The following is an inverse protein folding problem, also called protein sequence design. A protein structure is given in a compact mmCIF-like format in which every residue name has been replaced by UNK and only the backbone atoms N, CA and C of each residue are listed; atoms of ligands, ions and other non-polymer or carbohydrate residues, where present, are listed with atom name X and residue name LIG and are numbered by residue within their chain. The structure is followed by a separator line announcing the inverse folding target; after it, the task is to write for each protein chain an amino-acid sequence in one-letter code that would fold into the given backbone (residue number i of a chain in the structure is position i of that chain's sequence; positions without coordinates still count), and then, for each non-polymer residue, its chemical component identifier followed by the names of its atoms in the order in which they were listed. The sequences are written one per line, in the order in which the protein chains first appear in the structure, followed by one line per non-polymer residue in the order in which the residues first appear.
data_IF_792299279963
#
_entry.id   IF_792299279963
#
_cell.length_a   1.000
_cell.length_b   1.000
_cell.length_c   1.000
_cell.angle_alpha   90.00
_cell.angle_beta   90.00
_cell.angle_gamma   90.00
#
_symmetry.space_group_name_H-M   'P 1'
#
loop_
_entity.id
_entity.type
_entity.pdbx_description
1 polymer ?
#
# COMPACT_ATOMS: atom_id res chain seq x y z
N UNK A 1 -36.58 10.19 -12.68
CA UNK A 1 -36.47 9.58 -11.21
C UNK A 1 -34.56 10.36 -10.86
N UNK A 2 -34.77 9.77 -9.51
CA UNK A 2 -32.55 9.91 -8.77
C UNK A 2 -32.69 9.28 -9.87
N UNK A 3 -31.63 9.69 -10.78
CA UNK A 3 -30.75 8.87 -12.10
C UNK A 3 -29.34 8.23 -10.75
N UNK A 4 -29.33 7.61 -9.71
CA UNK A 4 -28.92 7.34 -8.88
C UNK A 4 -29.06 5.95 -8.72
N UNK A 5 -30.71 5.38 -8.92
CA UNK A 5 -31.03 4.27 -8.81
C UNK A 5 -30.91 3.10 -9.47
N UNK A 6 -30.32 3.69 -10.91
CA UNK A 6 -29.89 3.01 -12.02
C UNK A 6 -28.31 2.14 -11.55
N UNK A 7 -27.72 2.27 -10.54
CA UNK A 7 -26.95 2.00 -9.67
C UNK A 7 -26.99 0.70 -8.91
N UNK A 8 -28.33 0.36 -8.89
CA UNK A 8 -28.76 -0.82 -7.87
C UNK A 8 -28.82 -2.35 -9.00
N UNK A 9 -28.31 -3.45 -8.24
CA UNK A 9 -28.23 -4.36 -8.60
C UNK A 9 -29.48 -4.70 -8.79
N UNK A 10 -30.55 -5.80 -9.71
CA UNK A 10 -32.12 -6.43 -9.93
C UNK A 10 -31.68 -7.36 -8.57
N UNK A 11 -32.77 -7.94 -7.77
CA UNK A 11 -32.99 -8.44 -6.33
C UNK A 11 -32.57 -10.14 -7.35
N UNK A 12 -31.52 -10.45 -5.97
CA UNK A 12 -31.34 -11.81 -6.31
C UNK A 12 -29.77 -12.01 -7.52
N UNK A 13 -29.34 -10.65 -8.30
CA UNK A 13 -28.06 -10.62 -8.91
C UNK A 13 -27.09 -10.69 -7.94
N UNK A 14 -25.98 -11.46 -8.86
CA UNK A 14 -24.85 -11.69 -8.10
C UNK A 14 -23.59 -11.30 -9.26
N UNK A 15 -22.60 -10.73 -8.62
CA UNK A 15 -21.74 -10.34 -9.70
C UNK A 15 -20.34 -11.77 -9.70
N UNK A 16 -20.21 -11.80 -11.31
CA UNK A 16 -19.05 -12.79 -11.51
C UNK A 16 -17.68 -12.47 -10.77
N UNK A 17 -16.99 -13.42 -10.71
CA UNK A 17 -15.78 -13.17 -9.67
C UNK A 17 -14.82 -12.83 -10.62
N UNK A 18 -14.71 -13.23 -11.70
CA UNK A 18 -14.26 -13.08 -13.19
C UNK A 18 -14.17 -11.37 -13.88
N UNK A 19 -15.15 -11.06 -13.71
CA UNK A 19 -15.70 -9.73 -14.67
C UNK A 19 -15.77 -8.87 -14.04
N UNK A 20 -15.48 -8.83 -12.43
CA UNK A 20 -16.01 -7.79 -11.15
C UNK A 20 -15.31 -7.50 -10.45
N UNK A 21 -14.56 -6.33 -9.97
CA UNK A 21 -13.86 -6.13 -8.71
C UNK A 21 -15.26 -5.92 -7.77
N UNK A 22 -15.04 -6.85 -6.73
CA UNK A 22 -16.09 -5.85 -5.63
C UNK A 22 -15.53 -5.32 -4.30
N UNK A 23 -16.10 -4.19 -3.78
CA UNK A 23 -15.95 -3.68 -2.39
C UNK A 23 -16.67 -3.38 -1.88
N UNK A 24 -16.65 -4.00 -0.65
CA UNK A 24 -18.06 -3.80 0.49
C UNK A 24 -17.54 -2.76 1.40
N UNK A 25 -18.14 -1.74 1.36
CA UNK A 25 -18.43 -0.15 2.34
C UNK A 25 -19.27 -0.49 3.23
N UNK A 26 -18.72 0.25 4.76
CA UNK A 26 -19.90 0.84 5.50
C UNK A 26 -19.76 2.28 5.42
N UNK A 27 -20.88 2.66 5.52
CA UNK A 27 -21.52 4.26 5.24
C UNK A 27 -22.05 4.25 6.94
N UNK A 28 -21.58 5.82 7.27
CA UNK A 28 -22.72 6.62 8.02
C UNK A 28 -23.52 8.31 7.82
N UNK A 29 -25.06 7.81 7.18
CA UNK A 29 -25.40 9.10 6.85
C UNK A 29 -25.14 10.19 7.60
N UNK A 30 -25.49 11.47 7.11
CA UNK A 30 -24.92 12.82 7.63
C UNK A 30 -26.25 13.33 8.65
N UNK A 31 -25.70 13.62 9.45
CA UNK A 31 -26.74 13.82 11.10
C UNK A 31 -28.23 14.65 10.04
N UNK A 32 -29.22 13.91 10.68
CA UNK A 32 -30.56 14.62 10.28
C UNK A 32 -31.24 13.53 8.73
N UNK A 33 -30.01 13.12 8.68
CA UNK A 33 -30.71 11.97 6.75
C UNK A 33 -31.89 11.14 8.06
N UNK A 34 -32.99 10.41 7.30
CA UNK A 34 -33.90 9.55 7.84
C UNK A 34 -32.93 8.00 7.31
N UNK A 35 -32.81 7.14 7.68
CA UNK A 35 -32.43 5.88 7.58
C UNK A 35 -33.11 5.00 6.32
N UNK A 36 -34.35 5.86 5.37
CA UNK A 36 -34.86 5.58 4.39
C UNK A 36 -34.13 5.88 3.35
N UNK A 37 -32.87 6.85 3.37
CA UNK A 37 -31.87 7.21 2.57
C UNK A 37 -30.82 6.51 2.44
N UNK A 38 -30.69 5.45 2.95
CA UNK A 38 -29.27 4.45 3.09
C UNK A 38 -28.98 3.87 1.72
N UNK A 39 -30.39 3.54 1.05
CA UNK A 39 -30.53 3.04 0.05
C UNK A 39 -29.94 3.82 -1.69
N UNK A 40 -30.65 5.01 -1.16
CA UNK A 40 -30.08 6.21 -2.34
C UNK A 40 -28.60 6.95 -1.69
N UNK A 41 -27.87 6.44 -0.83
CA UNK A 41 -26.50 6.69 0.10
C UNK A 41 -25.72 5.87 -1.04
N UNK A 42 -25.80 4.11 -0.69
CA UNK A 42 -25.19 3.09 -1.40
C UNK A 42 -24.98 3.37 -3.03
N UNK A 43 -26.58 3.86 -3.66
CA UNK A 43 -26.62 3.94 -5.21
C UNK A 43 -25.70 5.66 -5.90
N UNK A 44 -25.08 6.41 -4.49
CA UNK A 44 -25.03 7.33 -4.90
C UNK A 44 -23.14 7.11 -5.09
N UNK A 45 -22.83 6.08 -3.93
CA UNK A 45 -21.70 5.73 -3.90
C UNK A 45 -20.95 5.02 -5.37
N UNK A 46 -22.08 4.27 -5.69
CA UNK A 46 -21.47 3.33 -6.45
C UNK A 46 -21.80 4.64 -8.18
N UNK A 47 -22.79 5.23 -8.00
CA UNK A 47 -22.80 6.47 -9.03
C UNK A 47 -21.18 7.04 -9.56
N UNK A 48 -21.14 7.62 -7.97
CA UNK A 48 -19.95 8.49 -8.14
C UNK A 48 -18.74 8.01 -8.53
N UNK A 49 -18.41 6.51 -8.04
CA UNK A 49 -16.81 5.89 -8.02
C UNK A 49 -17.16 5.30 -9.29
N UNK A 50 -18.37 4.88 -10.46
CA UNK A 50 -17.67 4.39 -11.63
C UNK A 50 -18.15 5.28 -12.48
N UNK A 51 -19.47 5.69 -13.18
CA UNK A 51 -19.75 6.55 -14.61
C UNK A 51 -21.08 7.54 -13.93
N UNK A 52 -21.54 7.54 -12.89
CA UNK A 52 -22.39 8.71 -12.53
C UNK A 52 -22.22 9.91 -12.15
N UNK A 53 -23.13 11.13 -11.59
CA UNK A 53 -22.55 12.31 -11.23
C UNK A 53 -24.48 12.56 -10.72
N UNK A 54 -24.23 13.66 -9.89
CA UNK A 54 -25.56 14.31 -9.10
C UNK A 54 -26.55 14.54 -10.12
N UNK A 55 -26.44 14.81 -11.40
CA UNK A 55 -27.48 15.04 -12.18
C UNK A 55 -27.36 14.39 -13.73
N UNK A 56 -29.00 14.43 -14.56
CA UNK A 56 -28.81 13.90 -15.70
C UNK A 56 -27.91 14.61 -16.53
N UNK A 57 -26.91 14.19 -17.44
CA UNK A 57 -25.90 14.85 -18.52
C UNK A 57 -26.86 14.76 -19.80
N UNK A 58 -25.84 15.13 -20.63
CA UNK A 58 -26.55 15.51 -22.24
C UNK A 58 -26.39 13.93 -22.52
N UNK A 59 -27.47 13.33 -23.43
CA UNK A 59 -27.60 11.93 -23.87
C UNK A 59 -27.74 11.82 -25.03
N UNK A 60 -27.23 13.01 -26.42
CA UNK A 60 -27.30 13.18 -27.63
C UNK A 60 -26.30 11.97 -28.18
N UNK A 61 -25.88 11.91 -29.35
CA UNK A 61 -25.62 11.08 -29.85
C UNK A 61 -23.96 10.79 -29.98
N UNK A 62 -23.19 11.86 -29.33
CA UNK A 62 -21.73 11.16 -29.05
C UNK A 62 -21.69 11.79 -27.43
N UNK A 63 -22.90 11.24 -26.81
CA UNK A 63 -22.69 11.12 -24.97
C UNK A 63 -21.36 10.71 -24.52
N UNK A 64 -21.15 9.69 -25.06
CA UNK A 64 -20.75 8.63 -24.41
C UNK A 64 -21.60 7.78 -23.75
N UNK A 65 -22.98 8.31 -22.90
CA UNK A 65 -23.94 7.54 -21.99
C UNK A 65 -24.15 5.67 -22.57
N UNK A 66 -24.72 5.67 -23.94
CA UNK A 66 -24.11 3.99 -24.03
C UNK A 66 -23.02 3.57 -23.40
N UNK A 67 -21.81 3.89 -23.42
CA UNK A 67 -20.49 3.38 -23.21
C UNK A 67 -20.58 2.99 -22.09
N UNK A 68 -20.62 4.41 -21.34
CA UNK A 68 -20.65 4.60 -19.55
C UNK A 68 -21.91 3.54 -18.99
N UNK A 69 -23.43 3.07 -19.62
CA UNK A 69 -24.10 2.60 -18.85
C UNK A 69 -23.66 0.81 -18.91
N UNK A 70 -22.42 0.45 -19.41
CA UNK A 70 -21.72 -0.90 -19.56
C UNK A 70 -20.47 -0.64 -18.55
N UNK A 71 -20.33 0.15 -18.15
CA UNK A 71 -19.24 0.64 -17.23
C UNK A 71 -20.17 0.44 -15.77
N UNK A 72 -21.10 1.17 -15.59
CA UNK A 72 -21.67 1.42 -13.79
C UNK A 72 -21.46 0.25 -13.10
N UNK A 73 -21.42 1.22 -11.91
CA UNK A 73 -20.33 -0.37 -10.87
C UNK A 73 -22.52 -0.23 -10.47
N UNK A 74 -22.73 -1.57 -9.89
CA UNK A 74 -23.93 -1.89 -8.67
C UNK A 74 -23.77 -2.31 -7.79
N UNK A 75 -24.97 -1.80 -6.62
CA UNK A 75 -24.68 -2.22 -5.02
C UNK A 75 -25.46 -3.15 -5.43
N UNK A 76 -25.27 -4.10 -4.51
CA UNK A 76 -25.43 -5.20 -4.03
C UNK A 76 -25.07 -5.83 -2.68
N UNK A 77 -26.11 -6.71 -2.31
CA UNK A 77 -25.87 -7.47 -0.53
C UNK A 77 -25.98 -6.51 -0.01
N UNK A 78 -26.83 -5.48 0.68
CA UNK A 78 -27.21 -4.66 1.32
C UNK A 78 -27.46 -4.94 2.73
N UNK A 79 -27.50 -4.59 3.49
CA UNK A 79 -26.84 -4.97 4.96
C UNK A 79 -27.13 -3.36 5.47
N UNK A 80 -29.21 -3.28 5.77
CA UNK A 80 -29.15 -1.60 6.31
C UNK A 80 -28.94 -1.38 7.36
N UNK A 81 -28.88 -3.30 8.68
CA UNK A 81 -28.36 -3.01 10.03
C UNK A 81 -27.24 -2.64 10.37
N UNK A 82 -26.06 -3.15 9.54
CA UNK A 82 -25.04 -2.56 9.57
C UNK A 82 -24.24 -1.66 9.53
N UNK A 83 -25.35 -0.80 8.35
CA UNK A 83 -24.75 -0.24 7.26
C UNK A 83 -23.33 -0.05 6.33
N UNK A 84 -24.19 -1.58 5.67
CA UNK A 84 -23.08 -1.96 5.05
C UNK A 84 -23.65 -2.55 3.83
N UNK A 85 -22.85 -2.20 2.76
CA UNK A 85 -23.37 -2.67 1.46
C UNK A 85 -21.91 -3.28 0.20
N UNK A 86 -22.54 -4.09 -0.68
CA UNK A 86 -21.25 -4.36 -1.68
C UNK A 86 -21.38 -3.29 -2.71
N UNK A 87 -20.51 -2.63 -3.71
CA UNK A 87 -20.35 -2.55 -5.24
C UNK A 87 -19.53 -3.41 -6.14
N UNK A 88 -20.19 -3.59 -7.08
CA UNK A 88 -19.55 -4.31 -8.26
C UNK A 88 -19.14 -3.76 -9.06
N UNK A 89 -17.64 -3.13 -9.39
CA UNK A 89 -16.97 -2.53 -10.68
C UNK A 89 -17.11 -3.44 -11.90
N UNK A 90 -17.51 -3.57 -12.89
CA UNK A 90 -16.99 -3.93 -14.12
C UNK A 90 -15.66 -3.66 -14.15
N UNK A 91 -14.66 -5.05 -14.32
CA UNK A 91 -13.25 -4.74 -14.27
C UNK A 91 -12.72 -3.91 -15.31
N UNK A 92 -13.27 -3.84 -16.46
CA UNK A 92 -12.88 -3.14 -17.78
C UNK A 92 -13.04 -1.61 -17.62
N UNK A 93 -13.86 -1.06 -16.44
CA UNK A 93 -13.80 0.15 -15.95
C UNK A 93 -12.22 0.14 -15.61
N UNK A 94 -11.09 -0.77 -14.92
CA UNK A 94 -10.03 -0.07 -14.54
C UNK A 94 -8.71 -0.86 -15.65
N UNK A 95 -7.50 0.00 -15.46
CA UNK A 95 -5.93 0.23 -16.24
C UNK A 95 -5.96 -1.26 -15.39
N UNK A 96 -5.56 -2.35 -16.30
CA UNK A 96 -4.73 -3.27 -15.83
C UNK A 96 -3.39 -2.95 -15.40
N UNK A 97 -2.61 -3.36 -14.03
CA UNK A 97 -1.89 -2.37 -13.53
C UNK A 97 -1.74 -1.51 -12.34
N UNK A 98 -2.46 -0.80 -12.48
CA UNK A 98 -2.78 0.66 -12.45
C UNK A 98 -3.65 0.81 -10.63
N UNK A 99 -2.82 0.14 -9.81
CA UNK A 99 -3.55 0.50 -8.73
C UNK A 99 -4.33 2.07 -8.18
N UNK A 100 -3.83 2.89 -8.49
CA UNK A 100 -3.71 4.18 -8.33
C UNK A 100 -5.22 4.68 -9.25
N UNK A 101 -5.23 4.16 -10.25
CA UNK A 101 -6.33 4.17 -11.08
C UNK A 101 -7.67 3.99 -11.00
N UNK A 102 -7.50 2.44 -9.33
CA UNK A 102 -8.43 1.73 -9.42
C UNK A 102 -8.63 2.64 -8.05
N UNK A 103 -8.15 2.89 -6.79
CA UNK A 103 -8.15 3.84 -6.07
C UNK A 103 -8.97 5.07 -6.28
N UNK A 104 -8.98 5.80 -7.17
CA UNK A 104 -9.31 6.89 -7.61
C UNK A 104 -10.98 6.56 -7.33
N UNK A 105 -11.71 5.96 -7.91
CA UNK A 105 -12.95 5.27 -8.02
C UNK A 105 -13.35 5.17 -6.56
N UNK A 106 -13.26 4.05 -6.00
CA UNK A 106 -13.78 3.36 -5.01
C UNK A 106 -13.25 4.39 -3.26
N UNK A 107 -11.97 4.67 -3.39
CA UNK A 107 -11.58 5.98 -2.45
C UNK A 107 -10.95 6.95 -2.50
N UNK A 108 -11.75 7.29 -3.78
CA UNK A 108 -12.04 8.77 -4.30
C UNK A 108 -12.44 10.17 -3.57
N UNK A 109 -13.44 10.68 -4.58
CA UNK A 109 -14.38 11.54 -4.31
C UNK A 109 -15.07 11.19 -3.09
N UNK A 110 -15.99 9.95 -3.60
CA UNK A 110 -17.31 9.71 -2.29
C UNK A 110 -16.88 9.38 -1.02
N UNK A 111 -15.75 9.34 -0.59
CA UNK A 111 -15.03 10.02 0.81
C UNK A 111 -15.80 11.38 1.30
N UNK A 112 -16.05 12.01 0.31
CA UNK A 112 -16.11 13.50 0.90
C UNK A 112 -17.62 14.16 0.44
N UNK A 113 -18.52 13.04 0.11
CA UNK A 113 -19.59 13.00 -0.22
C UNK A 113 -20.44 13.70 0.88
N UNK A 114 -21.68 14.68 1.34
CA UNK A 114 -22.18 15.88 2.20
C UNK A 114 -23.49 14.88 2.83
N UNK A 115 -23.65 14.16 1.83
CA UNK A 115 -24.48 12.85 2.11
C UNK A 115 -24.37 11.72 3.42
N UNK A 116 -23.32 11.45 3.10
CA UNK A 116 -22.34 10.88 4.55
C UNK A 116 -21.40 11.63 5.71
N UNK A 117 -21.44 10.85 6.81
CA UNK A 117 -20.94 11.68 7.82
C UNK A 117 -19.61 10.51 8.04
N UNK A 118 -19.56 9.67 7.65
CA UNK A 118 -18.33 8.86 7.20
C UNK A 118 -18.91 7.37 6.59
N UNK A 119 -17.91 7.18 5.41
CA UNK A 119 -17.48 6.26 4.78
C UNK A 119 -15.96 5.25 5.22
N UNK A 120 -16.47 3.98 4.99
CA UNK A 120 -15.03 2.81 5.18
C UNK A 120 -15.32 1.62 4.16
N UNK A 121 -13.94 2.10 3.45
CA UNK A 121 -13.87 0.60 2.67
C UNK A 121 -13.33 -0.18 3.36
N UNK A 122 -13.81 -1.51 3.54
CA UNK A 122 -13.63 -2.76 4.67
C UNK A 122 -13.25 -3.77 3.60
N UNK A 123 -13.63 -4.20 2.56
CA UNK A 123 -12.77 -5.73 2.09
C UNK A 123 -12.91 -4.95 0.54
N UNK A 124 -12.00 -5.95 -0.12
CA UNK A 124 -11.86 -5.76 -2.02
C UNK A 124 -11.50 -7.06 -2.58
N UNK A 125 -12.61 -7.48 -3.08
CA UNK A 125 -11.97 -9.11 -4.03
C UNK A 125 -11.72 -8.24 -5.50
N UNK A 126 -10.15 -8.85 -6.13
CA UNK A 126 -9.96 -8.62 -6.99
C UNK A 126 -10.30 -9.87 -7.89
N UNK A 127 -10.49 -10.22 -9.26
CA UNK A 127 -10.50 -10.77 -10.11
C UNK A 127 -8.70 -11.35 -10.61
N UNK A 128 -8.71 -12.69 -11.05
CA UNK A 128 -7.65 -12.82 -10.62
C UNK A 128 -6.61 -12.55 -11.91
N UNK A 129 -7.48 -12.34 -13.10
CA UNK A 129 -7.06 -11.37 -14.02
C UNK A 129 -6.49 -9.73 -13.67
N UNK A 130 -6.99 -9.38 -12.74
CA UNK A 130 -6.38 -7.66 -11.99
C UNK A 130 -5.54 -8.12 -11.01
N UNK A 131 -5.24 -8.61 -10.36
CA UNK A 131 -4.25 -9.40 -9.51
C UNK A 131 -3.01 -10.12 -10.35
N UNK A 132 -3.09 -10.89 -11.29
CA UNK A 132 -1.67 -11.14 -12.20
C UNK A 132 -1.76 -9.96 -13.42
N UNK A 133 -2.19 -8.81 -13.19
CA UNK A 133 -1.37 -7.52 -14.15
C UNK A 133 -0.20 -7.13 -13.36
N UNK A 134 -0.38 -7.03 -12.34
CA UNK A 134 0.92 -6.81 -11.08
C UNK A 134 1.67 -7.37 -10.90
N UNK A 135 3.58 -7.09 -10.42
CA UNK A 135 4.18 -7.87 -10.75
C UNK A 135 4.56 -8.52 -9.17
N UNK A 136 3.73 -8.56 -7.90
CA UNK A 136 3.84 -9.04 -6.91
C UNK A 136 5.34 -8.60 -6.44
N UNK A 137 5.39 -9.19 -4.79
CA UNK A 137 6.77 -9.35 -4.20
C UNK A 137 7.72 -9.71 -4.97
N UNK A 138 8.73 -9.34 -5.20
CA UNK A 138 9.72 -9.81 -6.05
C UNK A 138 10.69 -11.02 -5.40
N UNK A 139 10.77 -10.98 -3.99
CA UNK A 139 11.65 -12.08 -3.34
C UNK A 139 10.58 -13.10 -2.19
N UNK A 140 9.90 -12.16 -2.05
CA UNK A 140 8.50 -12.73 -0.94
C UNK A 140 9.81 -12.91 0.69
N UNK A 141 8.23 -14.01 1.39
CA UNK A 141 9.23 -14.60 2.65
C UNK A 141 10.40 -15.99 2.38
N UNK A 142 9.86 -16.24 1.47
CA UNK A 142 11.14 -17.36 1.16
C UNK A 142 12.58 -16.74 0.84
N UNK A 143 12.42 -15.90 -0.05
CA UNK A 143 13.69 -15.11 -0.45
C UNK A 143 14.40 -14.34 0.90
N UNK A 144 13.69 -13.71 2.22
CA UNK A 144 14.02 -13.34 2.81
C UNK A 144 14.85 -14.53 3.86
N UNK A 145 14.04 -15.24 4.10
CA UNK A 145 14.62 -16.67 5.01
C UNK A 145 16.14 -16.75 4.03
N UNK A 146 16.12 -17.43 2.46
CA UNK A 146 17.02 -17.22 2.07
C UNK A 146 18.21 -16.85 2.45
N UNK A 147 18.39 -15.20 2.12
CA UNK A 147 19.20 -14.03 2.47
C UNK A 147 19.50 -14.17 3.83
N UNK A 148 19.07 -14.36 4.88
CA UNK A 148 19.71 -14.38 6.31
C UNK A 148 19.91 -15.90 6.55
N UNK A 149 20.13 -16.87 5.71
CA UNK A 149 20.39 -18.22 5.96
C UNK A 149 19.74 -18.97 7.04
N UNK A 150 18.50 -18.41 7.28
CA UNK A 150 17.88 -19.06 8.38
C UNK A 150 17.39 -20.39 8.16
N UNK A 151 18.23 -21.68 8.49
CA UNK A 151 17.86 -22.87 8.43
C UNK A 151 17.74 -23.52 10.26
N UNK A 152 17.46 -25.01 9.98
CA UNK A 152 17.43 -25.46 11.18
C UNK A 152 16.16 -25.14 12.38
N UNK A 153 16.59 -24.98 13.29
CA UNK A 153 15.68 -24.05 14.57
C UNK A 153 15.35 -22.15 14.13
N UNK A 154 16.10 -22.11 13.03
CA UNK A 154 15.59 -20.36 12.80
C UNK A 154 14.76 -20.40 11.47
N UNK A 155 14.54 -21.30 10.61
CA UNK A 155 13.46 -21.66 9.35
C UNK A 155 12.27 -21.00 10.02
N UNK A 156 12.03 -21.87 11.59
CA UNK A 156 10.36 -21.81 12.12
C UNK A 156 10.94 -20.09 12.80
N UNK A 157 11.81 -19.60 13.33
CA UNK A 157 11.28 -18.31 14.21
C UNK A 157 10.89 -17.42 13.55
N UNK A 158 10.32 -16.36 14.15
CA UNK A 158 10.22 -15.33 13.63
C UNK A 158 11.08 -14.15 13.43
N UNK A 159 11.68 -13.94 12.31
CA UNK A 159 12.70 -12.86 12.06
C UNK A 159 13.12 -11.56 13.15
N UNK A 160 13.81 -11.75 14.40
CA UNK A 160 14.23 -10.65 15.26
C UNK A 160 14.68 -9.53 14.63
N UNK A 161 13.88 -8.30 14.67
CA UNK A 161 14.96 -6.70 14.63
C UNK A 161 14.31 -5.77 15.62
N UNK A 162 14.86 -4.66 15.59
CA UNK A 162 14.41 -3.73 16.29
C UNK A 162 15.08 -2.02 15.32
N UNK A 163 14.43 -1.13 16.22
CA UNK A 163 14.59 -0.17 15.29
C UNK A 163 15.47 1.28 16.50
N UNK A 164 16.63 1.11 16.26
CA UNK A 164 17.55 2.27 17.06
C UNK A 164 16.77 3.83 17.79
N UNK A 165 16.77 3.82 18.69
CA UNK A 165 16.07 4.85 19.88
C UNK A 165 17.09 5.67 20.51
N UNK A 166 16.73 6.83 20.65
CA UNK A 166 15.69 7.74 20.00
C UNK A 166 15.51 8.14 18.46
N UNK A 167 14.06 8.01 18.42
CA UNK A 167 13.38 7.88 17.02
C UNK A 167 14.82 8.73 16.04
N UNK A 168 14.79 10.32 17.21
CA UNK A 168 15.74 11.35 15.87
C UNK A 168 16.72 11.88 17.17
N UNK A 169 17.94 12.07 16.37
CA UNK A 169 18.87 13.26 17.55
C UNK A 169 20.42 11.97 17.12
N UNK A 170 20.46 10.93 16.94
CA UNK A 170 22.17 10.19 16.64
C UNK A 170 22.64 10.97 15.28
N UNK A 171 23.60 11.13 15.28
CA UNK A 171 24.64 11.82 14.24
C UNK A 171 24.34 10.35 13.49
N UNK A 172 25.22 10.58 12.28
CA UNK A 172 25.47 9.14 11.36
C UNK A 172 26.57 8.50 12.06
N UNK A 173 27.30 8.79 13.07
CA UNK A 173 28.44 8.02 13.58
C UNK A 173 28.13 7.50 14.34
N UNK A 174 26.93 8.24 15.78
CA UNK A 174 26.33 7.37 16.61
C UNK A 174 25.36 6.40 15.95
N UNK A 175 24.98 6.95 14.84
CA UNK A 175 24.10 5.36 14.81
C UNK A 175 24.60 4.21 14.11
N UNK A 176 26.10 4.56 13.53
CA UNK A 176 26.79 3.18 13.80
C UNK A 176 27.28 2.15 14.69
N UNK A 177 27.81 3.07 15.67
CA UNK A 177 28.26 2.50 16.69
C UNK A 177 26.93 1.43 17.22
N UNK A 178 26.12 2.59 17.54
CA UNK A 178 24.97 1.68 17.67
C UNK A 178 24.41 0.67 17.37
N UNK A 179 24.50 0.52 15.96
CA UNK A 179 23.93 -0.75 14.93
C UNK A 179 25.24 -1.92 15.48
N UNK A 180 26.55 -1.49 15.63
CA UNK A 180 27.23 -2.58 16.21
C UNK A 180 26.82 -3.28 17.56
N UNK A 181 26.79 -2.44 18.19
CA UNK A 181 26.37 -2.89 19.83
C UNK A 181 25.45 -4.38 19.76
N UNK A 182 23.61 -3.45 18.86
CA UNK A 182 22.96 -4.27 18.41
C UNK A 182 22.98 -5.42 17.70
N UNK A 183 24.00 -5.37 16.62
CA UNK A 183 24.20 -6.76 16.01
C UNK A 183 24.73 -7.40 17.07
N UNK A 184 25.74 -7.08 17.57
CA UNK A 184 26.30 -8.44 18.23
C UNK A 184 25.35 -8.78 19.72
N UNK A 185 24.71 -7.98 20.08
CA UNK A 185 24.10 -8.19 21.39
C UNK A 185 23.41 -9.70 21.05
N UNK A 186 23.09 -10.74 22.19
CA UNK A 186 22.25 -11.65 22.19
C UNK A 186 23.21 -12.33 21.55
N UNK A 187 24.10 -12.67 21.39
CA UNK A 187 24.97 -13.54 20.39
C UNK A 187 24.61 -13.21 18.77
N UNK A 188 24.44 -12.36 18.42
CA UNK A 188 24.15 -11.84 17.10
C UNK A 188 22.84 -12.50 17.04
N UNK A 189 22.07 -12.37 17.65
CA UNK A 189 20.37 -12.86 17.35
C UNK A 189 19.68 -12.26 16.78
N UNK A 190 19.83 -10.41 16.85
CA UNK A 190 18.95 -9.82 16.12
C UNK A 190 19.84 -9.79 14.33
N UNK A 191 18.32 -10.17 13.20
CA UNK A 191 18.74 -9.89 12.25
C UNK A 191 18.42 -9.03 11.49
N UNK A 192 17.91 -7.88 11.76
CA UNK A 192 18.03 -6.61 11.64
C UNK A 192 17.83 -5.16 12.42
N UNK A 193 17.93 -4.40 11.90
CA UNK A 193 17.89 -3.04 12.58
C UNK A 193 17.23 -2.01 11.38
N UNK A 194 16.49 -1.23 11.81
CA UNK A 194 15.71 -0.52 11.00
C UNK A 194 15.31 1.12 11.00
N UNK A 195 16.19 2.16 10.24
CA UNK A 195 15.33 3.35 10.43
C UNK A 195 14.20 3.68 10.68
N UNK A 196 14.16 4.85 11.63
CA UNK A 196 12.98 5.50 11.92
C UNK A 196 12.16 6.16 10.96
N UNK A 197 10.66 5.99 10.54
CA UNK A 197 10.13 6.35 9.33
C UNK A 197 10.45 7.96 8.86
N UNK A 198 10.83 8.55 9.94
CA UNK A 198 11.36 10.19 9.90
C UNK A 198 12.95 10.31 9.31
N UNK A 199 13.64 9.23 10.07
CA UNK A 199 15.34 9.16 9.98
C UNK A 199 15.26 9.36 8.03
N UNK A 200 15.38 10.52 7.61
CA UNK A 200 15.72 10.85 6.12
C UNK A 200 17.23 10.29 6.00
N UNK A 201 17.09 11.65 5.36
CA UNK A 201 18.38 12.69 5.34
C UNK A 201 18.72 13.66 6.17
N UNK A 202 18.88 13.76 7.19
CA UNK A 202 19.14 14.82 8.22
C UNK A 202 21.05 15.70 8.51
N UNK A 203 20.49 16.92 8.96
CA UNK A 203 21.66 17.59 8.55
C UNK A 203 22.54 16.91 10.03
N UNK A 204 22.61 16.54 10.66
CA UNK A 204 23.23 15.80 11.76
C UNK A 204 23.92 14.22 11.13
N UNK A 205 22.62 13.92 10.69
CA UNK A 205 22.26 12.42 10.40
C UNK A 205 22.44 12.13 8.67
N UNK A 206 23.43 12.31 7.71
CA UNK A 206 23.54 12.05 6.47
C UNK A 206 23.32 10.95 5.91
N UNK A 207 22.13 10.36 5.05
CA UNK A 207 21.70 9.06 4.47
C UNK A 207 22.76 8.22 4.08
N UNK A 208 23.95 9.23 3.47
CA UNK A 208 24.44 8.62 2.12
C UNK A 208 25.94 7.97 3.92
N UNK A 209 26.44 8.73 4.50
CA UNK A 209 27.33 9.01 5.26
C UNK A 209 27.00 7.40 6.03
N UNK A 210 26.03 7.71 6.82
CA UNK A 210 24.68 6.50 7.75
C UNK A 210 24.40 5.24 7.38
N UNK A 211 24.22 5.12 6.02
CA UNK A 211 24.43 3.70 4.86
C UNK A 211 25.78 3.10 5.18
N UNK A 212 26.45 3.97 4.82
CA UNK A 212 28.12 3.02 4.42
C UNK A 212 28.49 2.97 5.68
N UNK A 213 28.55 3.23 6.64
CA UNK A 213 28.87 3.46 8.24
C UNK A 213 28.64 2.01 8.55
N UNK A 214 27.05 2.25 8.51
CA UNK A 214 26.21 0.97 9.18
C UNK A 214 26.30 -0.56 8.25
N UNK A 215 26.89 -0.03 7.13
CA UNK A 215 26.98 -1.07 6.24
C UNK A 215 28.31 -1.72 6.84
N UNK A 216 29.60 -0.96 6.95
CA UNK A 216 30.95 -1.54 7.26
C UNK A 216 30.91 -1.99 8.45
N UNK A 217 29.64 -1.53 9.69
CA UNK A 217 29.54 -2.64 11.33
C UNK A 217 28.86 -3.74 10.64
N UNK A 218 28.28 -3.67 10.07
CA UNK A 218 26.94 -4.82 9.63
C UNK A 218 28.08 -6.27 9.07
N UNK A 219 29.59 -5.48 8.29
CA UNK A 219 30.39 -6.63 7.84
C UNK A 219 31.21 -6.99 8.87
N UNK A 220 31.82 -6.24 9.75
CA UNK A 220 32.10 -6.51 10.80
C UNK A 220 31.32 -7.58 11.91
N UNK A 221 30.14 -7.18 12.07
CA UNK A 221 29.13 -8.26 13.36
C UNK A 221 28.76 -9.53 12.30
N UNK A 222 28.64 -9.81 11.01
CA UNK A 222 28.46 -10.86 10.04
C UNK A 222 29.76 -11.64 10.70
N UNK A 223 30.89 -10.93 10.18
CA UNK A 223 32.47 -11.85 10.64
C UNK A 223 32.30 -12.20 11.98
N UNK A 224 32.10 -11.71 12.99
CA UNK A 224 32.09 -11.97 14.38
C UNK A 224 31.41 -13.38 14.89
N UNK A 225 29.88 -13.23 14.29
CA UNK A 225 28.71 -13.68 14.31
C UNK A 225 28.40 -14.86 13.56
N UNK A 226 28.80 -14.62 12.87
CA UNK A 226 28.48 -15.65 12.00
C UNK A 226 27.03 -15.93 11.47
N UNK A 227 26.31 -14.61 11.58
CA UNK A 227 24.92 -14.70 11.03
C UNK A 227 24.86 -13.15 10.88
N UNK A 228 24.13 -13.82 9.40
CA UNK A 228 23.45 -12.82 8.26
C UNK A 228 22.58 -11.55 8.90
N UNK A 229 22.96 -10.36 8.44
CA UNK A 229 22.24 -8.88 9.07
C UNK A 229 21.33 -8.17 8.32
N UNK A 230 20.60 -7.41 8.47
CA UNK A 230 19.66 -6.66 7.23
C UNK A 230 19.96 -5.45 8.02
N UNK A 231 20.33 -3.68 6.97
CA UNK A 231 19.61 -2.92 7.63
C UNK A 231 18.67 -2.27 6.66
N UNK A 232 17.56 -2.05 7.12
CA UNK A 232 16.05 -1.14 6.65
C UNK A 232 16.50 0.30 6.47
N UNK A 233 17.14 0.43 5.58
CA UNK A 233 17.73 1.59 4.98
C UNK A 233 16.65 2.48 4.82
N UNK A 234 16.16 3.70 5.03
CA UNK A 234 14.93 4.37 4.65
C UNK A 234 15.49 5.24 3.23
N UNK A 235 15.10 5.22 2.28
CA UNK A 235 15.16 5.85 1.19
C UNK A 235 13.86 6.71 0.95
N UNK A 236 13.28 7.17 1.89
CA UNK A 236 12.04 7.91 1.50
C UNK A 236 12.46 9.00 1.17
N UNK A 237 11.66 9.75 -0.03
CA UNK A 237 11.98 10.96 -0.33
C UNK A 237 11.02 11.20 -1.57
N UNK A 238 10.37 12.95 -1.74
CA UNK A 238 9.89 13.20 -2.75
C UNK A 238 10.07 13.46 -4.17
N UNK A 239 11.47 12.86 -4.33
CA UNK A 239 11.82 12.40 -5.52
C UNK A 239 12.23 11.30 -5.73
N UNK A 240 11.44 10.53 -7.24
CA UNK A 240 11.68 9.43 -7.33
C UNK A 240 13.59 8.87 -7.81
N UNK A 241 14.14 10.35 -8.53
CA UNK A 241 15.78 9.97 -8.48
C UNK A 241 16.20 10.21 -7.56
N UNK A 242 15.93 10.60 -6.21
CA UNK A 242 17.14 10.70 -5.30
C UNK A 242 16.57 8.97 -4.52
N UNK A 243 15.67 8.61 -4.48
CA UNK A 243 14.80 7.50 -4.15
C UNK A 243 15.90 6.73 -4.83
N UNK A 244 16.12 6.35 -6.07
CA UNK A 244 16.84 5.36 -6.95
C UNK A 244 18.15 5.66 -6.88
N UNK A 245 19.39 7.10 -6.26
CA UNK A 245 20.35 7.12 -6.02
C UNK A 245 20.67 6.62 -4.44
N UNK A 246 19.57 6.33 -3.92
CA UNK A 246 20.00 6.14 -2.52
C UNK A 246 19.72 4.20 -2.16
N UNK A 247 18.65 3.82 -3.13
CA UNK A 247 18.65 2.42 -3.31
C UNK A 247 19.93 2.08 -3.80
N UNK A 248 20.68 2.73 -5.03
CA UNK A 248 21.72 2.23 -6.05
C UNK A 248 22.69 2.40 -4.58
N UNK A 249 22.95 3.31 -3.94
CA UNK A 249 24.06 3.37 -2.47
C UNK A 249 24.03 2.65 -1.86
N UNK A 250 22.84 2.07 -1.21
CA UNK A 250 22.57 0.33 -0.34
C UNK A 250 23.16 -0.40 -1.34
N UNK A 251 22.94 -0.92 -2.52
CA UNK A 251 23.47 -1.92 -2.77
C UNK A 251 24.87 -2.45 -3.41
N UNK A 252 25.57 -0.68 -3.87
CA UNK A 252 26.86 -0.27 -3.59
C UNK A 252 27.97 -0.83 -2.71
N UNK A 253 26.98 -0.66 -1.10
CA UNK A 253 27.69 -0.71 0.13
C UNK A 253 27.45 -2.16 0.48
N UNK A 254 26.70 -3.05 -0.12
CA UNK A 254 26.68 -4.44 0.12
C UNK A 254 25.41 -4.87 0.53
N UNK A 255 24.48 -3.67 0.82
CA UNK A 255 23.24 -4.13 1.55
C UNK A 255 21.99 -4.84 1.00
N UNK A 256 20.92 -5.34 1.25
CA UNK A 256 19.91 -5.92 0.94
C UNK A 256 18.68 -5.86 0.94
N UNK A 257 18.27 -4.99 1.54
CA UNK A 257 16.89 -4.54 2.45
C UNK A 257 17.11 -2.79 1.64
N UNK A 258 16.26 -2.11 1.36
CA UNK A 258 15.81 -0.59 1.60
C UNK A 258 14.25 -0.29 2.05
N UNK A 259 13.95 0.25 2.86
CA UNK A 259 12.54 1.08 3.43
C UNK A 259 11.82 2.20 2.71
N UNK A 260 10.54 2.02 2.89
CA UNK A 260 10.38 2.95 2.10
C UNK A 260 8.84 3.12 2.77
N UNK A 261 8.56 4.34 3.05
CA UNK A 261 7.26 4.79 3.39
C UNK A 261 6.17 5.03 2.27
N UNK A 262 5.43 3.85 2.65
CA UNK A 262 4.21 3.83 1.33
C UNK A 262 3.35 4.40 1.30
N UNK A 263 2.36 4.98 2.54
CA UNK A 263 1.30 5.74 2.31
C UNK A 263 1.92 7.16 1.63
N UNK A 264 2.75 8.04 3.04
CA UNK A 264 3.07 9.52 2.67
C UNK A 264 4.05 9.35 1.40
N UNK A 265 4.87 8.29 0.70
CA UNK A 265 5.41 8.49 -0.56
C UNK A 265 4.35 8.14 -2.04
N UNK A 266 3.36 7.45 -1.23
CA UNK A 266 2.39 7.09 -2.70
C UNK A 266 2.32 5.83 -3.67
N UNK A 267 1.25 4.95 -3.74
CA UNK A 267 1.67 4.37 -4.60
C UNK A 267 2.15 4.11 -6.15
N UNK A 268 2.12 5.23 -6.55
CA UNK A 268 3.04 5.64 -7.76
C UNK A 268 4.90 5.27 -7.30
N UNK A 269 5.38 5.97 -6.56
CA UNK A 269 6.46 5.87 -6.15
C UNK A 269 6.85 3.94 -5.05
N UNK A 270 5.86 3.50 -4.55
CA UNK A 270 6.11 1.98 -4.26
C UNK A 270 5.98 1.32 -5.88
N UNK A 271 5.49 1.48 -6.70
CA UNK A 271 5.07 0.82 -7.63
C UNK A 271 6.71 1.19 -8.25
N UNK A 272 7.29 2.00 -8.66
CA UNK A 272 8.17 2.86 -9.38
C UNK A 272 9.29 1.65 -8.59
N UNK A 273 9.48 2.02 -7.52
CA UNK A 273 10.38 1.18 -6.69
C UNK A 273 10.40 -0.28 -7.54
N UNK A 274 9.06 -0.91 -7.22
CA UNK A 274 9.09 -2.27 -7.05
C UNK A 274 9.60 -2.63 -8.66
N UNK A 275 9.13 -1.34 -9.70
CA UNK A 275 9.95 -2.05 -11.03
C UNK A 275 11.44 -2.07 -11.05
N UNK A 276 11.62 -0.84 -10.88
CA UNK A 276 13.25 -0.20 -11.01
C UNK A 276 14.43 -0.45 -10.26
N UNK A 277 13.97 -0.85 -8.50
CA UNK A 277 14.84 -1.47 -7.73
C UNK A 277 15.98 -2.41 -7.98
N UNK A 278 17.43 -2.15 -7.86
CA UNK A 278 18.28 -2.42 -7.78
C UNK A 278 19.38 -3.85 -7.45
N UNK A 279 17.81 -4.76 -7.21
CA UNK A 279 17.68 -6.30 -6.17
C UNK A 279 18.28 -6.29 -4.75
N UNK A 280 16.73 -4.99 -4.69
CA UNK A 280 16.65 -5.05 -2.70
C UNK A 280 15.23 -5.51 -2.59
N UNK A 281 15.12 -6.04 -0.94
CA UNK A 281 14.06 -6.00 -0.78
C UNK A 281 13.40 -4.77 -0.18
N UNK A 282 12.23 -4.87 -0.17
CA UNK A 282 11.43 -3.55 -0.06
C UNK A 282 10.28 -3.85 1.44
N UNK A 283 10.93 -3.24 2.62
CA UNK A 283 10.26 -3.02 3.79
C UNK A 283 9.23 -1.80 3.47
N UNK A 284 8.19 -1.99 3.43
CA UNK A 284 6.90 -1.41 3.76
C UNK A 284 6.87 -0.75 4.74
N UNK A 285 7.17 0.61 5.37
CA UNK A 285 6.29 0.96 6.25
C UNK A 285 5.58 2.12 6.23
N UNK A 286 4.06 2.00 6.89
CA UNK A 286 2.79 2.37 6.97
C UNK A 286 2.43 3.78 7.16
N UNK A 287 3.64 4.76 7.69
CA UNK A 287 3.33 6.30 7.93
C UNK A 287 2.50 6.54 6.34
#
# INVERSE_FOLDING_TARGET
MAVQLDYMAPKGWKPSAEKYITVLFKIELARGMPKSKFRDAAASVAAESSTGTWTEVYSGRNSGMKNAAKYRALVYDIDQRRNMFKVAYPLDLFEPGNISGFLAGPAGNIAGMKMLAGLRLMDMRFPRKFVKSFPGPRHGIQGLRNILQHRGVFAEMPVMGTVPKPKIGRTHSEQAALARELFTAGDGSYDFIKDDENLTSLKFNDFYRRTSMVMGEIKKAEKLTGHRKLYLANISHSSIDEMMRRAAHIKRNGGRVMMLDVVVTGFAALHTMRMRNPDLFIHAHRA
#
